data_IF_170708946129
#
_entry.id   IF_170708946129
#
_cell.length_a   1.000
_cell.length_b   1.000
_cell.length_c   1.000
_cell.angle_alpha   90.00
_cell.angle_beta   90.00
_cell.angle_gamma   90.00
#
_symmetry.space_group_name_H-M   'P 1'
#
loop_
_entity.id
_entity.type
_entity.pdbx_description
1 polymer ?
#
# COMPACT_ATOMS: atom_id res chain seq x y z
N UNK A 1 9.51 5.12 -25.54
CA UNK A 1 10.73 5.96 -24.69
C UNK A 1 10.38 3.94 -23.49
N UNK A 2 11.47 4.91 -22.91
CA UNK A 2 11.45 4.04 -21.45
C UNK A 2 11.36 4.48 -19.96
N UNK A 3 11.14 4.00 -19.40
CA UNK A 3 10.60 4.38 -17.47
C UNK A 3 11.56 5.63 -17.20
N UNK A 4 12.85 4.65 -17.35
CA UNK A 4 13.75 5.42 -17.11
C UNK A 4 14.26 6.72 -17.71
N UNK A 5 13.94 6.80 -18.74
CA UNK A 5 14.04 8.02 -19.50
C UNK A 5 13.38 9.03 -19.33
N UNK A 6 11.81 8.63 -19.14
CA UNK A 6 10.97 9.54 -19.01
C UNK A 6 10.82 10.11 -17.53
N UNK A 7 11.09 9.27 -16.42
CA UNK A 7 10.72 9.60 -14.95
C UNK A 7 11.43 9.07 -14.31
N UNK A 8 13.22 9.07 -14.60
CA UNK A 8 14.28 8.55 -14.20
C UNK A 8 14.53 7.08 -13.39
N UNK A 9 15.43 6.79 -12.83
CA UNK A 9 15.28 5.58 -11.57
C UNK A 9 13.87 5.38 -10.74
N UNK A 10 13.50 4.69 -10.68
CA UNK A 10 12.39 4.91 -9.47
C UNK A 10 13.55 4.67 -7.77
N UNK A 11 12.71 5.04 -6.77
CA UNK A 11 13.56 5.06 -5.81
C UNK A 11 13.08 4.31 -4.72
N UNK A 12 13.86 3.49 -4.07
CA UNK A 12 13.37 3.11 -2.49
C UNK A 12 13.19 3.41 -1.84
N UNK A 13 12.62 3.35 -0.69
CA UNK A 13 11.39 4.44 0.58
C UNK A 13 12.86 3.96 0.99
N UNK A 14 12.69 4.83 2.64
CA UNK A 14 13.39 4.94 3.61
C UNK A 14 14.10 3.87 4.84
N UNK A 15 15.28 3.55 4.68
CA UNK A 15 16.02 2.53 6.01
C UNK A 15 16.42 3.96 6.93
N UNK A 16 15.68 3.29 8.09
CA UNK A 16 15.94 3.74 9.52
C UNK A 16 17.21 3.06 9.87
N UNK A 17 17.78 2.18 9.59
CA UNK A 17 19.02 1.28 10.31
C UNK A 17 18.49 0.47 11.94
N UNK A 18 17.23 0.81 12.67
CA UNK A 18 16.78 0.10 13.55
C UNK A 18 15.49 1.04 14.16
N UNK A 19 13.90 -0.02 13.00
CA UNK A 19 12.97 0.60 13.18
C UNK A 19 12.47 0.53 14.44
N UNK A 20 12.83 0.05 15.44
CA UNK A 20 12.45 0.48 17.15
C UNK A 20 12.23 1.51 17.38
N UNK A 21 13.34 2.44 17.24
CA UNK A 21 13.64 3.79 17.09
C UNK A 21 12.74 4.96 16.56
N UNK A 22 12.84 5.06 15.07
CA UNK A 22 12.16 5.60 14.35
C UNK A 22 10.33 5.23 13.82
N UNK A 23 10.28 3.97 14.26
CA UNK A 23 8.44 3.69 13.86
C UNK A 23 7.85 3.52 15.11
N UNK A 24 7.10 4.48 14.97
CA UNK A 24 6.38 4.58 16.29
C UNK A 24 4.60 4.25 15.80
N UNK A 25 3.76 3.90 16.63
CA UNK A 25 2.21 3.35 17.12
C UNK A 25 1.84 4.80 16.83
N UNK A 26 0.80 4.64 17.51
CA UNK A 26 -0.20 6.19 17.52
C UNK A 26 -0.37 6.91 18.53
N UNK A 27 -0.01 5.44 19.70
CA UNK A 27 -0.20 5.90 20.95
C UNK A 27 1.35 6.65 20.99
N UNK A 28 1.90 6.07 20.82
CA UNK A 28 3.39 6.50 20.87
C UNK A 28 3.61 7.89 20.08
N UNK A 29 3.26 8.19 19.02
CA UNK A 29 3.34 9.34 18.33
C UNK A 29 2.22 10.36 19.14
N UNK A 30 1.23 10.14 19.43
CA UNK A 30 0.63 10.84 20.06
C UNK A 30 1.13 11.55 22.00
N UNK A 31 1.60 10.69 22.49
CA UNK A 31 2.28 10.96 23.69
C UNK A 31 3.37 11.69 23.58
N UNK A 32 4.17 11.72 22.25
CA UNK A 32 5.79 12.54 21.62
C UNK A 32 5.17 13.80 21.47
N UNK A 33 4.08 14.29 21.02
CA UNK A 33 3.57 15.27 20.48
C UNK A 33 2.75 15.95 21.76
N UNK A 34 1.85 15.62 22.24
CA UNK A 34 1.19 15.85 23.76
C UNK A 34 2.25 16.62 24.33
N UNK A 35 4.07 15.94 24.83
CA UNK A 35 4.56 16.27 25.38
C UNK A 35 5.73 17.29 25.01
N UNK A 36 5.51 17.56 23.29
CA UNK A 36 6.48 18.72 22.67
C UNK A 36 5.78 18.85 21.15
N UNK A 37 4.56 19.74 21.02
CA UNK A 37 3.74 19.60 20.05
C UNK A 37 4.46 19.88 18.83
N UNK A 38 5.73 20.41 19.34
CA UNK A 38 6.82 20.80 17.56
C UNK A 38 7.24 19.66 17.16
N UNK A 39 7.32 18.52 18.02
CA UNK A 39 7.43 16.84 17.40
C UNK A 39 6.88 16.45 16.29
N UNK A 40 5.77 17.34 15.65
CA UNK A 40 4.91 16.96 14.51
C UNK A 40 5.77 17.06 13.29
N UNK A 41 6.66 18.52 13.11
CA UNK A 41 7.34 18.28 12.24
C UNK A 41 8.10 17.81 11.65
N UNK A 42 8.28 16.32 12.55
CA UNK A 42 9.26 15.40 12.31
C UNK A 42 8.50 13.80 12.40
N UNK A 43 6.94 13.87 12.40
CA UNK A 43 6.43 12.77 12.44
C UNK A 43 5.92 12.13 11.53
N UNK A 44 6.21 11.69 10.54
CA UNK A 44 5.68 11.41 8.86
C UNK A 44 4.92 10.05 8.95
N UNK A 45 3.96 10.28 8.37
CA UNK A 45 2.61 9.17 8.14
C UNK A 45 3.58 7.94 7.24
N UNK A 46 4.21 6.50 7.46
CA UNK A 46 5.05 5.43 6.76
C UNK A 46 3.63 4.59 6.24
N UNK A 47 4.21 3.96 5.04
CA UNK A 47 3.61 2.81 4.68
C UNK A 47 4.78 1.89 4.08
N UNK A 48 4.18 0.46 4.49
CA UNK A 48 5.22 -0.10 4.15
C UNK A 48 4.53 -1.43 2.95
N UNK A 49 5.32 -2.72 2.31
CA UNK A 49 4.97 -3.07 1.05
C UNK A 49 4.00 -3.53 1.75
N UNK A 50 3.24 -4.49 2.63
CA UNK A 50 2.36 -5.22 2.80
C UNK A 50 0.84 -4.53 2.63
N UNK A 51 1.00 -2.75 3.07
CA UNK A 51 0.08 -2.00 2.95
C UNK A 51 -0.46 -1.81 1.60
N UNK A 52 0.75 -1.97 0.25
CA UNK A 52 0.21 -1.28 -1.13
C UNK A 52 -0.48 -2.93 -2.03
N UNK A 53 -0.99 -2.34 -2.07
CA UNK A 53 -2.04 -3.36 -3.03
C UNK A 53 -2.68 -2.59 -4.55
N UNK A 54 -2.72 -3.24 -5.83
CA UNK A 54 -3.05 -2.95 -7.18
C UNK A 54 -4.60 -1.36 -6.51
N UNK A 55 -4.18 -0.57 -7.28
CA UNK A 55 -5.12 0.72 -7.02
C UNK A 55 -5.57 1.11 -5.95
N UNK A 56 -4.75 0.89 -4.92
CA UNK A 56 -4.92 1.19 -3.10
C UNK A 56 -3.37 0.93 -2.38
N UNK A 57 -3.67 1.96 -1.09
CA UNK A 57 -2.60 2.01 -0.32
C UNK A 57 -3.62 2.04 1.09
N UNK A 58 -3.37 1.25 1.83
CA UNK A 58 -3.99 1.20 3.22
C UNK A 58 -3.63 2.35 3.93
N UNK A 59 -4.80 2.88 5.13
CA UNK A 59 -4.20 3.96 5.90
C UNK A 59 -2.54 3.79 6.56
N UNK A 60 -2.53 4.94 6.88
CA UNK A 60 -0.88 4.86 7.45
C UNK A 60 -1.40 4.36 8.79
N UNK A 61 -0.67 3.11 9.54
CA UNK A 61 -1.30 2.77 11.15
C UNK A 61 0.21 3.27 12.09
N UNK A 62 1.09 3.38 11.39
CA UNK A 62 2.33 4.29 11.73
C UNK A 62 3.18 5.50 11.30
N UNK A 63 3.81 5.96 12.51
CA UNK A 63 4.39 7.16 12.09
C UNK A 63 6.43 6.69 11.83
N UNK A 64 6.99 7.82 11.11
CA UNK A 64 8.48 8.02 11.46
C UNK A 64 8.51 8.90 11.97
N UNK A 65 9.37 9.15 12.95
CA UNK A 65 10.31 10.25 13.29
C UNK A 65 11.93 9.99 11.78
N UNK A 66 11.16 11.46 11.55
CA UNK A 66 11.78 11.37 9.77
C UNK A 66 12.55 12.46 10.14
N UNK A 67 14.23 12.32 10.31
CA UNK A 67 15.06 12.92 10.61
C UNK A 67 16.91 13.11 9.47
N UNK A 68 16.55 13.59 8.86
CA UNK A 68 17.41 13.23 7.55
C UNK A 68 19.17 14.07 7.90
N UNK A 69 20.35 13.94 7.20
CA UNK A 69 20.89 14.24 7.59
C UNK A 69 21.58 15.47 7.40
N UNK A 70 22.43 15.95 8.38
CA UNK A 70 22.80 17.47 8.91
C UNK A 70 21.62 18.78 8.56
N UNK A 71 20.13 18.47 8.85
CA UNK A 71 19.10 19.21 8.70
C UNK A 71 18.98 19.94 10.01
N UNK A 72 18.77 18.79 10.99
CA UNK A 72 18.34 19.40 12.46
C UNK A 72 19.00 19.54 13.86
N UNK A 73 18.78 19.89 14.69
CA UNK A 73 19.65 20.02 15.82
C UNK A 73 18.71 19.57 16.49
N UNK A 74 18.53 18.46 16.98
CA UNK A 74 17.79 16.91 17.91
C UNK A 74 17.41 17.79 19.48
N UNK A 75 18.30 18.76 19.86
CA UNK A 75 18.05 19.82 21.40
C UNK A 75 16.45 20.67 20.81
N UNK A 76 16.39 20.68 19.64
CA UNK A 76 15.40 21.25 19.68
C UNK A 76 13.75 20.76 19.24
N UNK A 77 13.99 19.51 19.72
CA UNK A 77 13.09 18.85 19.94
C UNK A 77 12.97 17.55 21.10
N UNK A 78 12.86 17.89 22.63
CA UNK A 78 13.41 17.40 23.74
C UNK A 78 12.34 16.14 23.76
N UNK A 79 11.74 16.12 23.57
CA UNK A 79 10.58 14.90 23.80
C UNK A 79 10.98 13.99 22.80
N UNK A 80 11.64 14.17 21.17
CA UNK A 80 12.27 13.04 20.45
C UNK A 80 13.41 12.79 21.02
N UNK A 81 14.42 13.75 21.42
CA UNK A 81 15.79 13.00 21.82
C UNK A 81 15.28 12.34 23.23
N UNK A 82 14.79 12.84 23.67
CA UNK A 82 14.72 11.75 25.05
C UNK A 82 14.06 10.06 24.61
N UNK A 83 13.08 10.49 23.50
CA UNK A 83 12.84 8.83 23.23
C UNK A 83 14.17 8.54 22.38
N UNK A 84 14.18 9.12 21.80
CA UNK A 84 16.02 8.04 20.89
C UNK A 84 16.53 7.51 22.24
N UNK A 85 16.83 8.17 23.27
CA UNK A 85 18.35 8.13 24.15
C UNK A 85 18.19 6.59 24.48
N UNK A 86 17.47 6.13 25.13
CA UNK A 86 17.39 5.03 25.27
C UNK A 86 17.95 3.92 24.25
N UNK A 87 17.97 4.18 22.76
CA UNK A 87 18.32 3.35 21.88
C UNK A 87 19.84 3.72 21.28
N UNK A 88 20.31 5.40 21.74
CA UNK A 88 21.68 6.01 21.40
C UNK A 88 23.00 4.30 20.89
N UNK A 89 23.01 3.85 22.22
CA UNK A 89 24.17 2.99 21.91
C UNK A 89 23.78 1.91 20.81
N UNK A 90 22.83 1.38 20.21
CA UNK A 90 22.48 0.45 19.11
C UNK A 90 22.75 2.03 18.10
N UNK A 91 22.33 3.00 18.08
CA UNK A 91 22.08 3.84 17.01
C UNK A 91 23.26 4.15 16.53
N UNK A 92 23.91 4.16 17.53
CA UNK A 92 25.32 4.80 17.22
C UNK A 92 26.60 3.94 16.57
N UNK A 93 25.87 2.25 17.09
CA UNK A 93 26.86 0.92 16.61
C UNK A 93 26.51 0.89 15.14
N UNK A 94 25.70 1.32 14.30
CA UNK A 94 25.52 1.60 12.70
C UNK A 94 26.28 1.52 11.50
N UNK A 95 26.53 0.86 10.91
CA UNK A 95 27.78 0.92 9.79
C UNK A 95 28.32 1.91 9.19
N UNK A 96 26.79 2.90 9.06
CA UNK A 96 26.75 4.25 8.07
C UNK A 96 27.23 5.64 9.04
N UNK A 97 28.12 6.59 8.15
CA UNK A 97 28.21 7.71 9.04
C UNK A 97 26.93 8.62 8.89
N UNK A 98 26.82 9.04 10.11
CA UNK A 98 25.50 9.75 10.53
C UNK A 98 25.61 10.25 12.33
N UNK A 99 24.90 11.12 12.65
CA UNK A 99 24.49 11.65 13.63
C UNK A 99 23.68 10.25 14.47
N UNK A 100 23.97 9.89 15.33
CA UNK A 100 23.34 9.00 16.53
C UNK A 100 21.96 8.73 16.35
N UNK A 101 21.30 10.66 16.17
CA UNK A 101 19.80 10.08 16.44
C UNK A 101 19.41 10.04 14.46
N UNK A 102 20.16 10.28 13.71
CA UNK A 102 19.81 10.91 12.00
C UNK A 102 19.38 9.46 11.47
N UNK A 103 18.53 9.42 10.29
CA UNK A 103 18.24 8.24 9.57
C UNK A 103 19.22 7.34 8.87
N UNK A 104 19.61 6.35 8.90
CA UNK A 104 20.45 5.48 7.46
C UNK A 104 20.37 5.83 6.35
N UNK A 105 19.05 5.92 5.49
CA UNK A 105 18.92 6.40 4.60
C UNK A 105 17.52 7.41 4.04
N UNK A 106 17.68 8.28 4.68
CA UNK A 106 16.44 9.44 4.62
C UNK A 106 16.04 9.59 3.39
N UNK A 107 16.29 9.13 2.20
CA UNK A 107 15.77 9.93 0.53
C UNK A 107 15.72 11.37 0.84
N UNK A 108 16.24 12.05 1.49
CA UNK A 108 16.44 13.23 1.68
C UNK A 108 16.19 14.39 0.13
N UNK A 109 16.56 13.55 -0.71
CA UNK A 109 16.70 14.73 -2.32
C UNK A 109 14.96 14.51 -2.68
N UNK A 110 14.06 13.17 -2.33
CA UNK A 110 12.58 12.94 -2.67
C UNK A 110 11.76 13.48 -1.18
N UNK A 111 12.09 14.37 -0.50
CA UNK A 111 10.97 14.80 0.71
C UNK A 111 9.83 15.14 0.15
N UNK A 112 10.04 15.94 -1.16
CA UNK A 112 8.61 16.92 -1.54
C UNK A 112 8.43 15.66 -2.45
N UNK A 113 8.81 15.08 -3.07
CA UNK A 113 7.93 13.89 -3.87
C UNK A 113 7.15 13.20 -2.42
N UNK A 114 7.79 12.81 -1.26
CA UNK A 114 6.87 12.30 -0.50
C UNK A 114 5.62 12.91 0.06
N UNK A 115 5.98 13.92 0.14
CA UNK A 115 4.97 14.95 0.53
C UNK A 115 3.76 15.55 -0.12
N UNK A 116 3.87 15.59 -1.69
CA UNK A 116 3.17 15.45 -2.95
C UNK A 116 2.39 14.18 -3.06
N UNK A 117 1.99 14.12 -4.62
CA UNK A 117 1.50 13.04 -5.49
C UNK A 117 2.57 12.69 -5.99
N UNK A 118 2.27 10.98 -5.88
CA UNK A 118 3.35 10.32 -6.40
C UNK A 118 3.15 8.36 -6.68
N UNK A 119 3.96 7.68 -7.59
CA UNK A 119 3.13 6.32 -7.52
C UNK A 119 4.21 5.85 -6.91
N UNK A 120 3.48 4.78 -6.15
CA UNK A 120 4.15 3.95 -5.12
C UNK A 120 3.72 2.29 -5.29
N UNK A 121 4.67 1.57 -5.25
CA UNK A 121 4.60 0.12 -5.59
C UNK A 121 5.52 -0.24 -4.05
N UNK A 122 5.07 -2.23 -4.45
CA UNK A 122 5.85 -2.64 -3.18
C UNK A 122 7.02 -3.63 -3.61
N UNK A 123 8.15 -4.06 -3.36
CA UNK A 123 9.32 -4.78 -3.76
C UNK A 123 9.25 -6.07 -3.96
N UNK A 124 8.06 -6.49 -3.22
CA UNK A 124 7.86 -8.43 -3.48
C UNK A 124 6.47 -8.47 -3.47
N UNK A 125 5.58 -8.95 -4.77
CA UNK A 125 4.59 -8.78 -5.77
C UNK A 125 4.38 -10.14 -6.12
N UNK A 126 3.09 -10.50 -5.74
CA UNK A 126 2.55 -11.65 -6.92
C UNK A 126 1.69 -11.17 -7.79
N UNK A 127 1.51 -10.01 -8.19
CA UNK A 127 0.44 -9.58 -9.21
C UNK A 127 0.55 -7.99 -8.70
N UNK A 128 0.10 -7.13 -9.72
CA UNK A 128 0.18 -5.33 -9.84
C UNK A 128 0.22 -5.43 -8.60
N UNK A 129 0.99 -3.95 -8.59
CA UNK A 129 0.80 -3.27 -6.54
C UNK A 129 0.84 -1.76 -7.04
N UNK A 130 0.58 -1.11 -8.02
CA UNK A 130 0.67 0.16 -8.97
C UNK A 130 0.04 0.73 -8.07
N UNK A 131 -0.21 2.14 -7.36
CA UNK A 131 -1.77 3.11 -6.96
C UNK A 131 -0.53 4.35 -6.79
N UNK A 132 -1.66 5.52 -7.04
CA UNK A 132 -1.30 6.88 -6.84
C UNK A 132 -1.00 6.83 -5.30
N UNK A 133 -0.29 7.57 -4.58
CA UNK A 133 -0.70 8.08 -3.22
C UNK A 133 -0.05 9.35 -2.82
N UNK A 134 -0.43 10.50 -1.63
CA UNK A 134 -0.62 11.71 -1.63
C UNK A 134 -0.13 11.23 -0.31
N UNK A 135 1.06 12.09 -0.03
CA UNK A 135 1.45 12.99 1.41
C UNK A 135 2.22 11.46 2.31
N UNK A 136 1.59 10.23 1.84
CA UNK A 136 2.61 9.42 2.99
C UNK A 136 4.43 9.00 2.50
N UNK A 137 5.11 8.84 3.91
CA UNK A 137 6.17 8.12 3.70
C UNK A 137 6.60 6.53 3.29
N UNK A 138 7.29 6.07 2.99
CA UNK A 138 7.23 5.05 1.99
C UNK A 138 8.60 4.41 3.19
N UNK A 139 8.67 3.18 3.22
CA UNK A 139 9.53 2.10 4.20
C UNK A 139 9.96 1.46 2.86
N UNK A 140 11.66 0.78 3.13
CA UNK A 140 12.54 0.13 2.21
C UNK A 140 11.57 -1.03 1.84
N UNK A 141 10.36 -1.34 1.86
CA UNK A 141 9.88 -2.55 1.16
C UNK A 141 9.34 -1.78 0.17
N UNK A 142 9.30 -1.06 -0.46
CA UNK A 142 8.53 0.29 -1.06
C UNK A 142 9.29 0.60 -1.74
N UNK A 143 8.67 1.00 -3.44
CA UNK A 143 9.12 1.93 -4.35
C UNK A 143 8.23 3.02 -4.72
N UNK A 144 8.69 3.98 -5.66
CA UNK A 144 8.64 5.14 -5.62
C UNK A 144 8.89 5.88 -7.11
N UNK A 145 8.15 6.09 -7.64
CA UNK A 145 8.51 6.79 -9.14
C UNK A 145 7.98 8.35 -9.51
N UNK A 146 8.74 9.21 -8.95
CA UNK A 146 8.29 10.68 -9.07
C UNK A 146 7.27 10.97 -10.23
N UNK A 147 7.05 11.97 -9.90
CA UNK A 147 6.31 12.59 -10.91
C UNK A 147 4.94 11.96 -12.14
N UNK A 148 4.77 11.30 -11.41
CA UNK A 148 3.71 9.88 -12.38
C UNK A 148 2.42 10.25 -11.87
N UNK A 149 1.51 10.11 -12.67
CA UNK A 149 0.32 9.98 -12.37
C UNK A 149 -0.58 8.86 -12.86
N UNK A 150 -1.96 8.89 -13.11
CA UNK A 150 -2.76 7.64 -12.89
C UNK A 150 -2.77 6.98 -14.49
N UNK A 151 -2.58 7.91 -15.63
CA UNK A 151 -1.66 6.98 -16.76
C UNK A 151 -0.68 5.90 -16.26
N UNK A 152 0.30 6.29 -15.74
CA UNK A 152 1.22 5.30 -15.62
C UNK A 152 1.30 4.01 -14.96
N UNK A 153 -0.05 4.21 -13.54
CA UNK A 153 -0.52 3.57 -12.93
C UNK A 153 -1.47 2.47 -13.94
N UNK A 154 -2.01 2.99 -14.61
CA UNK A 154 -2.78 2.18 -15.61
C UNK A 154 -2.21 1.15 -16.57
N UNK A 155 -0.75 2.21 -17.07
CA UNK A 155 0.41 1.32 -18.31
C UNK A 155 1.20 0.25 -17.19
N UNK A 156 1.36 0.38 -16.28
CA UNK A 156 2.33 -0.67 -15.47
C UNK A 156 1.44 -1.42 -14.88
N UNK A 157 -0.07 -1.66 -14.47
CA UNK A 157 -1.11 -2.56 -13.85
C UNK A 157 -1.73 -3.42 -15.28
N UNK A 158 -1.29 -2.82 -16.61
CA UNK A 158 -1.85 -3.63 -17.63
C UNK A 158 -1.22 -5.05 -17.47
N UNK A 159 -1.32 -6.19 -18.54
CA UNK A 159 -1.33 -7.38 -18.54
C UNK A 159 0.00 -7.54 -19.37
N UNK A 160 -0.02 -6.58 -20.47
CA UNK A 160 0.99 -6.34 -21.09
C UNK A 160 2.41 -6.17 -20.55
N UNK A 161 2.89 -5.24 -19.35
CA UNK A 161 3.49 -4.75 -18.87
C UNK A 161 4.36 -5.70 -17.60
N UNK A 162 3.03 -6.09 -17.25
CA UNK A 162 2.85 -7.62 -15.81
C UNK A 162 3.76 -8.34 -16.52
N UNK A 163 3.05 -8.62 -17.53
CA UNK A 163 4.02 -9.94 -18.40
C UNK A 163 5.58 -10.05 -18.32
N UNK A 164 6.04 -8.41 -18.81
CA UNK A 164 7.32 -7.99 -19.36
C UNK A 164 7.88 -7.73 -18.39
N UNK A 165 7.79 -7.14 -16.99
CA UNK A 165 8.08 -7.61 -15.76
C UNK A 165 8.23 -8.61 -14.72
N UNK A 166 7.40 -9.38 -15.16
CA UNK A 166 7.63 -10.90 -14.53
C UNK A 166 8.30 -11.74 -15.21
N UNK A 167 8.67 -11.61 -16.71
CA UNK A 167 9.52 -12.16 -17.55
C UNK A 167 11.02 -11.75 -17.28
N UNK A 168 11.83 -10.83 -16.96
CA UNK A 168 13.10 -10.13 -16.49
C UNK A 168 13.31 -10.26 -15.10
N UNK A 169 12.18 -10.31 -14.33
CA UNK A 169 13.08 -10.16 -12.99
C UNK A 169 13.23 -11.66 -12.14
N UNK A 170 13.98 -11.59 -10.69
CA UNK A 170 14.45 -12.90 -10.01
C UNK A 170 12.98 -12.95 -9.33
N UNK A 171 12.30 -14.57 -9.71
CA UNK A 171 11.78 -15.03 -8.99
C UNK A 171 11.99 -15.11 -7.19
N UNK A 172 11.37 -14.74 -6.36
CA UNK A 172 11.08 -14.71 -4.97
C UNK A 172 10.24 -16.16 -5.16
N UNK A 173 10.31 -16.50 -3.74
CA UNK A 173 9.79 -17.93 -2.95
C UNK A 173 8.17 -17.53 -3.71
N UNK A 174 7.39 -19.00 -3.68
CA UNK A 174 6.02 -19.27 -3.62
C UNK A 174 5.26 -18.48 -4.82
N UNK A 175 6.24 -17.89 -5.72
CA UNK A 175 5.27 -17.19 -7.22
C UNK A 175 5.46 -15.83 -7.05
N UNK A 176 5.99 -14.83 -6.28
CA UNK A 176 6.54 -13.85 -5.99
C UNK A 176 7.63 -13.22 -6.44
N UNK A 177 7.81 -11.94 -7.04
CA UNK A 177 8.48 -10.89 -8.23
C UNK A 177 9.52 -10.41 -7.41
N UNK A 178 10.59 -9.76 -7.64
CA UNK A 178 11.17 -8.54 -7.23
C UNK A 178 10.82 -7.39 -8.11
N UNK A 179 10.25 -6.26 -7.22
CA UNK A 179 10.14 -5.17 -8.15
C UNK A 179 11.28 -4.50 -7.49
N UNK A 180 12.12 -4.07 -8.17
CA UNK A 180 13.54 -3.63 -7.76
C UNK A 180 13.77 -2.55 -9.25
N UNK A 181 13.84 -1.12 -8.62
CA UNK A 181 14.41 -0.28 -10.21
C UNK A 181 14.65 -0.94 -11.19
N UNK A 182 15.82 -1.76 -11.19
CA UNK A 182 16.38 -2.39 -11.97
C UNK A 182 15.62 -3.12 -13.06
N UNK A 183 14.36 -3.39 -12.89
CA UNK A 183 13.63 -4.25 -13.27
C UNK A 183 11.78 -3.71 -14.05
N UNK A 184 11.98 -2.40 -13.26
CA UNK A 184 11.18 -1.28 -13.71
C UNK A 184 11.46 -0.26 -15.01
N UNK A 185 12.78 0.07 -14.75
CA UNK A 185 13.48 0.92 -15.62
C UNK A 185 13.71 0.87 -17.00
N UNK A 186 13.61 -0.60 -17.41
CA UNK A 186 13.54 -1.26 -19.58
C UNK A 186 12.04 -1.26 -19.40
N UNK A 187 10.88 -1.24 -18.63
CA UNK A 187 9.31 -1.32 -19.20
C UNK A 187 9.43 -0.24 -19.69
N UNK A 188 8.40 -0.79 -21.55
CA UNK A 188 8.80 0.06 -22.19
C UNK A 188 7.03 1.17 -21.68
N UNK A 189 7.37 2.39 -22.69
CA UNK A 189 6.23 3.55 -22.53
C UNK A 189 5.80 3.59 -24.17
N UNK A 190 4.67 3.14 -24.26
CA UNK A 190 4.05 3.15 -25.53
C UNK A 190 3.93 4.42 -25.98
N UNK A 191 3.76 4.74 -27.37
CA UNK A 191 3.33 6.00 -28.06
C UNK A 191 1.77 6.34 -28.13
N UNK A 192 1.20 7.26 -27.09
CA UNK A 192 -0.04 7.31 -27.11
C UNK A 192 -0.63 8.71 -26.94
N UNK A 193 -1.66 9.05 -27.90
CA UNK A 193 -2.59 10.19 -27.86
C UNK A 193 -3.00 10.75 -26.60
N UNK A 194 -3.00 12.07 -26.67
CA UNK A 194 -2.93 12.80 -25.42
C UNK A 194 -4.92 12.49 -24.57
N UNK A 195 -5.82 11.77 -25.85
CA UNK A 195 -6.89 11.26 -25.58
C UNK A 195 -6.77 9.73 -24.61
N UNK A 196 -6.21 9.08 -25.84
CA UNK A 196 -6.01 7.54 -24.78
C UNK A 196 -4.98 7.91 -23.65
N UNK A 197 -4.47 9.19 -23.33
CA UNK A 197 -3.79 9.01 -21.73
C UNK A 197 -4.53 9.56 -20.85
N UNK A 198 -5.55 10.54 -21.44
CA UNK A 198 -6.30 10.71 -20.40
C UNK A 198 -7.63 9.85 -20.19
N UNK A 199 -7.73 8.81 -21.32
CA UNK A 199 -8.77 7.60 -21.12
C UNK A 199 -8.03 6.88 -20.07
N UNK A 200 -6.90 6.12 -20.27
CA UNK A 200 -6.17 5.39 -19.14
C UNK A 200 -6.37 5.91 -18.01
N UNK A 201 -5.74 7.11 -17.35
CA UNK A 201 -5.69 8.00 -16.89
C UNK A 201 -6.96 7.89 -15.83
N UNK A 202 -8.35 8.61 -16.65
CA UNK A 202 -9.30 8.27 -15.95
C UNK A 202 -9.62 6.41 -15.41
N UNK A 203 -9.68 5.95 -16.24
CA UNK A 203 -9.59 4.57 -15.84
C UNK A 203 -9.38 3.68 -14.50
N UNK A 204 -7.76 4.34 -14.28
CA UNK A 204 -6.87 3.99 -13.39
C UNK A 204 -7.57 4.68 -12.25
N UNK A 205 -8.09 5.84 -11.99
CA UNK A 205 -8.63 7.25 -10.86
C UNK A 205 -9.79 6.40 -10.82
N UNK A 206 -10.74 5.48 -11.69
CA UNK A 206 -12.27 4.86 -10.96
C UNK A 206 -11.60 3.40 -10.62
N UNK A 207 -10.69 2.46 -11.00
CA UNK A 207 -10.06 1.57 -10.55
C UNK A 207 -9.29 1.86 -8.92
N UNK A 208 -8.58 2.65 -8.52
CA UNK A 208 -8.25 2.94 -7.49
C UNK A 208 -9.11 3.64 -6.75
N UNK A 209 -10.14 4.71 -7.22
CA UNK A 209 -11.44 5.32 -5.84
C UNK A 209 -12.48 3.87 -5.49
N UNK A 210 -12.61 3.00 -6.50
CA UNK A 210 -13.64 1.69 -5.99
C UNK A 210 -12.78 0.93 -5.50
N UNK A 211 -11.26 0.66 -5.54
CA UNK A 211 -10.44 0.06 -4.70
C UNK A 211 -10.47 0.36 -3.16
N UNK A 212 -9.92 1.46 -2.92
CA UNK A 212 -9.89 2.54 -1.87
C UNK A 212 -11.49 2.45 -1.09
N UNK A 213 -13.10 2.23 -1.88
CA UNK A 213 -14.03 2.40 -1.23
C UNK A 213 -14.38 0.97 -0.82
N UNK A 214 -14.10 0.06 -1.85
CA UNK A 214 -14.03 -1.58 -1.18
C UNK A 214 -13.35 -1.86 0.38
N UNK A 215 -11.70 -1.19 0.27
CA UNK A 215 -11.48 -1.57 1.25
C UNK A 215 -11.97 -0.93 2.46
N UNK A 216 -12.29 0.22 2.38
CA UNK A 216 -13.26 1.17 3.66
C UNK A 216 -14.10 0.04 4.21
N UNK A 217 -15.17 -0.21 3.33
CA UNK A 217 -16.22 -1.28 3.54
C UNK A 217 -15.90 -2.97 4.46
N UNK A 218 -15.14 -3.38 3.49
CA UNK A 218 -14.20 -5.04 4.10
C UNK A 218 -13.63 -4.24 5.67
N UNK A 219 -12.79 -3.14 5.78
CA UNK A 219 -12.33 -2.86 7.04
C UNK A 219 -13.13 -2.65 8.04
N UNK A 220 -14.29 -1.51 8.18
CA UNK A 220 -15.17 -0.80 8.68
C UNK A 220 -16.00 -2.24 9.81
N UNK A 221 -16.38 -3.60 8.76
CA UNK A 221 -16.96 -4.50 9.58
C UNK A 221 -16.03 -5.15 10.20
N UNK A 222 -14.57 -5.74 9.59
CA UNK A 222 -14.11 -5.94 10.18
C UNK A 222 -13.27 -5.64 11.49
N UNK A 223 -13.14 -4.45 11.59
CA UNK A 223 -12.55 -3.61 13.23
C UNK A 223 -13.60 -3.77 13.91
N UNK A 224 -15.13 -4.36 13.50
CA UNK A 224 -16.21 -4.37 14.44
C UNK A 224 -16.41 -5.95 14.81
N UNK A 225 -15.96 -6.85 14.35
CA UNK A 225 -16.03 -8.34 14.95
C UNK A 225 -15.42 -8.36 16.08
N UNK A 226 -14.18 -8.00 16.23
CA UNK A 226 -13.67 -8.31 17.77
C UNK A 226 -14.58 -7.82 18.89
N UNK A 227 -15.46 -6.88 18.59
CA UNK A 227 -16.70 -6.41 19.49
C UNK A 227 -17.50 -7.41 20.14
N UNK A 228 -17.92 -8.67 18.88
CA UNK A 228 -18.36 -10.39 19.50
C UNK A 228 -17.70 -10.79 20.16
N UNK A 229 -16.66 -10.94 20.63
CA UNK A 229 -15.81 -11.65 21.64
C UNK A 229 -15.77 -11.60 22.81
N UNK A 230 -16.13 -12.30 23.65
CA UNK A 230 -16.16 -12.26 25.09
C UNK A 230 -15.62 -11.64 25.90
N UNK A 231 -15.41 -10.83 27.11
CA UNK A 231 -14.18 -10.54 27.93
C UNK A 231 -13.31 -10.90 28.33
N UNK A 232 -13.44 -12.40 28.56
CA UNK A 232 -12.77 -13.42 28.94
C UNK A 232 -11.41 -14.22 27.97
N UNK A 233 -11.24 -13.85 26.53
CA UNK A 233 -10.89 -14.10 25.45
C UNK A 233 -10.44 -13.78 24.35
N UNK A 234 -9.21 -13.75 23.61
CA UNK A 234 -8.17 -13.22 22.77
C UNK A 234 -9.82 -13.05 21.53
N UNK A 235 -9.39 -11.93 20.93
CA UNK A 235 -10.45 -10.87 19.75
C UNK A 235 -9.51 -11.37 18.12
N UNK A 236 -9.13 -12.72 18.33
CA UNK A 236 -8.46 -13.20 17.28
C UNK A 236 -9.04 -13.51 16.22
N UNK A 237 -9.18 -12.69 15.43
CA UNK A 237 -9.91 -13.33 14.05
C UNK A 237 -9.29 -14.82 12.96
N UNK A 238 -9.88 -14.97 12.61
CA UNK A 238 -9.97 -16.57 11.10
C UNK A 238 -9.25 -15.65 10.50
N UNK A 239 -8.99 -15.98 9.16
CA UNK A 239 -9.14 -15.39 7.80
C UNK A 239 -10.22 -15.13 7.27
N UNK A 240 -10.81 -16.04 7.25
CA UNK A 240 -12.37 -16.08 7.20
C UNK A 240 -13.47 -14.67 7.55
N UNK A 241 -12.98 -14.73 8.69
CA UNK A 241 -13.80 -13.09 9.15
C UNK A 241 -13.14 -12.07 8.95
N UNK A 242 -11.46 -12.30 8.98
CA UNK A 242 -10.96 -11.11 7.50
C UNK A 242 -11.49 -10.67 6.40
N UNK A 243 -11.53 -11.93 5.85
CA UNK A 243 -12.42 -11.92 4.40
C UNK A 243 -14.04 -12.38 4.92
N UNK A 244 -14.77 -11.74 5.09
CA UNK A 244 -15.82 -12.10 5.85
C UNK A 244 -17.18 -11.88 4.49
N UNK A 245 -16.49 -10.77 3.59
CA UNK A 245 -17.69 -10.84 2.44
C UNK A 245 -17.41 -11.93 1.24
N UNK A 246 -16.48 -12.85 1.48
CA UNK A 246 -16.48 -14.06 0.84
C UNK A 246 -17.10 -15.41 1.69
N UNK A 247 -17.37 -15.16 2.88
CA UNK A 247 -18.91 -16.20 3.11
C UNK A 247 -20.26 -15.60 2.23
N UNK A 248 -20.58 -16.98 2.10
CA UNK A 248 -22.41 -17.24 1.64
C UNK A 248 -23.33 -16.45 2.03
N UNK A 249 -23.05 -16.32 2.97
CA UNK A 249 -24.10 -15.67 3.52
C UNK A 249 -24.45 -15.11 5.40
N UNK A 250 -25.25 -15.24 6.12
CA UNK A 250 -25.14 -14.40 7.49
C UNK A 250 -25.36 -15.39 8.34
N UNK A 251 -25.39 -16.75 7.90
CA UNK A 251 -25.64 -17.69 8.45
C UNK A 251 -24.03 -18.50 8.79
N UNK A 252 -23.35 -18.17 7.80
CA UNK A 252 -22.05 -18.67 7.55
C UNK A 252 -21.23 -17.57 8.23
N UNK A 253 -21.55 -16.37 8.42
CA UNK A 253 -20.61 -15.53 9.12
C UNK A 253 -20.73 -16.06 10.45
N UNK A 254 -22.00 -16.26 11.11
CA UNK A 254 -22.29 -16.11 12.26
C UNK A 254 -21.81 -17.90 12.99
N UNK A 255 -21.58 -18.92 12.10
CA UNK A 255 -21.16 -19.66 12.54
C UNK A 255 -19.61 -19.76 12.48
N UNK A 256 -19.19 -19.06 11.66
CA UNK A 256 -17.56 -18.65 12.13
C UNK A 256 -17.20 -17.68 13.38
N UNK A 257 -18.07 -16.94 13.54
CA UNK A 257 -18.11 -15.92 14.82
C UNK A 257 -18.42 -16.45 16.20
N UNK A 258 -19.11 -17.72 16.33
CA UNK A 258 -19.80 -19.08 17.09
C UNK A 258 -18.24 -20.22 17.43
N UNK A 259 -17.82 -19.83 16.05
CA UNK A 259 -16.49 -21.53 16.32
C UNK A 259 -15.15 -20.57 17.01
N UNK A 260 -15.66 -19.31 16.68
CA UNK A 260 -14.10 -18.74 17.07
C UNK A 260 -14.26 -17.67 18.54
N UNK A 261 -15.42 -17.20 18.56
CA UNK A 261 -15.21 -16.33 19.98
C UNK A 261 -16.08 -17.56 20.81
N UNK A 262 -16.81 -19.10 20.50
CA UNK A 262 -17.61 -19.60 21.69
C UNK A 262 -18.49 -18.86 21.79
N UNK A 263 -18.89 -18.18 21.50
CA UNK A 263 -20.00 -16.89 21.48
C UNK A 263 -20.77 -16.43 20.43
N UNK A 264 -22.44 -16.26 20.24
CA UNK A 264 -23.40 -15.93 19.12
C UNK A 264 -23.61 -14.38 19.23
N UNK A 265 -23.92 -14.22 18.39
CA UNK A 265 -24.42 -12.55 17.85
C UNK A 265 -25.03 -12.72 18.70
N UNK A 266 -26.10 -11.86 19.29
CA UNK A 266 -27.19 -11.24 20.29
C UNK A 266 -27.98 -11.48 19.49
N UNK A 267 -29.49 -12.13 19.85
CA UNK A 267 -30.54 -12.27 18.83
C UNK A 267 -31.11 -11.07 18.30
N UNK A 268 -31.11 -9.58 19.33
CA UNK A 268 -31.67 -8.78 19.55
C UNK A 268 -30.99 -8.25 17.77
N UNK A 269 -29.64 -8.24 18.07
CA UNK A 269 -28.50 -7.61 16.76
C UNK A 269 -28.34 -7.93 15.68
N UNK A 270 -29.28 -9.11 15.84
CA UNK A 270 -28.87 -9.33 14.38
C UNK A 270 -29.46 -9.39 13.05
N UNK A 271 -30.81 -8.82 13.62
CA UNK A 271 -31.01 -7.88 12.60
C UNK A 271 -30.28 -6.89 11.55
N UNK A 272 -29.40 -6.14 12.39
CA UNK A 272 -28.56 -5.11 11.73
C UNK A 272 -27.34 -5.40 11.55
N UNK A 273 -26.83 -7.06 12.37
CA UNK A 273 -25.71 -7.17 11.46
C UNK A 273 -25.62 -8.09 10.07
N UNK A 274 -26.96 -8.82 10.06
CA UNK A 274 -27.32 -9.45 8.57
C UNK A 274 -27.48 -8.37 7.86
N UNK A 275 -28.13 -7.09 8.05
CA UNK A 275 -28.42 -5.97 6.88
C UNK A 275 -27.21 -5.42 6.43
N UNK A 276 -26.66 -5.41 7.90
CA UNK A 276 -24.82 -4.55 7.24
C UNK A 276 -24.21 -5.52 6.67
N UNK A 277 -23.93 -6.43 7.05
CA UNK A 277 -23.30 -7.54 6.18
C UNK A 277 -24.20 -7.81 4.70
N UNK A 278 -24.70 -8.00 4.65
CA UNK A 278 -25.70 -8.00 3.13
C UNK A 278 -25.79 -6.30 2.18
N UNK A 279 -25.73 -5.72 2.80
CA UNK A 279 -25.47 -4.51 2.06
C UNK A 279 -24.22 -4.20 1.75
N UNK A 280 -23.04 -4.38 2.78
CA UNK A 280 -21.19 -4.16 2.39
C UNK A 280 -21.09 -5.37 1.69
N UNK A 281 -21.67 -6.38 1.06
CA UNK A 281 -21.11 -7.36 0.53
C UNK A 281 -21.61 -7.31 -0.80
N UNK A 282 -22.50 -6.62 -1.02
CA UNK A 282 -23.12 -6.45 -2.30
C UNK A 282 -22.36 -5.10 -3.10
N UNK A 283 -22.59 -4.34 -2.27
CA UNK A 283 -21.42 -3.24 -2.46
C UNK A 283 -20.16 -3.83 -2.65
N UNK A 284 -19.57 -4.20 -2.06
CA UNK A 284 -18.23 -4.81 -2.07
C UNK A 284 -18.11 -5.43 -3.69
N UNK A 285 -18.98 -6.18 -4.01
CA UNK A 285 -19.28 -7.16 -5.02
C UNK A 285 -19.17 -6.11 -6.29
N UNK A 286 -20.24 -5.05 -6.27
CA UNK A 286 -20.30 -4.23 -7.19
C UNK A 286 -19.28 -3.57 -7.43
N UNK A 287 -18.24 -3.21 -6.51
CA UNK A 287 -17.27 -2.37 -6.69
C UNK A 287 -16.39 -3.49 -7.49
N UNK A 288 -16.18 -4.62 -6.87
CA UNK A 288 -14.90 -5.76 -7.70
C UNK A 288 -15.53 -6.02 -8.92
N UNK A 289 -16.57 -5.49 -9.86
CA UNK A 289 -16.89 -5.96 -10.65
C UNK A 289 -16.54 -4.97 -11.88
N UNK A 290 -16.63 -3.15 -11.18
CA UNK A 290 -16.16 -2.40 -11.94
C UNK A 290 -15.34 -2.16 -12.08
N UNK A 291 -13.93 -2.47 -10.91
CA UNK A 291 -12.56 -2.65 -10.93
C UNK A 291 -12.22 -3.47 -11.58
N UNK A 292 -12.87 -5.12 -12.72
CA UNK A 292 -12.76 -5.74 -13.21
C UNK A 292 -12.77 -5.17 -14.78
N UNK A 293 -13.57 -4.31 -14.99
CA UNK A 293 -14.00 -3.81 -16.34
C UNK A 293 -12.99 -2.77 -16.43
N UNK A 294 -12.60 -1.80 -15.59
CA UNK A 294 -11.74 -1.26 -15.56
C UNK A 294 -10.75 -1.55 -16.03
N UNK A 295 -10.02 -2.55 -15.52
CA UNK A 295 -8.58 -3.23 -15.53
C UNK A 295 -9.05 -3.86 -17.29
N UNK A 296 -9.89 -4.47 -17.66
CA UNK A 296 -10.42 -5.04 -18.54
C UNK A 296 -10.28 -3.78 -20.15
N UNK A 297 -10.90 -2.79 -19.64
CA UNK A 297 -11.03 -1.54 -20.59
C UNK A 297 -9.19 -1.17 -20.70
N UNK A 298 -8.69 -0.97 -19.76
CA UNK A 298 -7.22 -0.34 -19.36
C UNK A 298 -6.63 -1.62 -20.59
N UNK A 299 -6.48 -2.57 -20.48
CA UNK A 299 -6.16 -4.03 -20.91
C UNK A 299 -5.95 -3.57 -22.37
N UNK A 300 -7.27 -3.86 -22.75
CA UNK A 300 -7.82 -3.30 -24.20
C UNK A 300 -7.14 -2.03 -24.96
N UNK A 301 -6.96 -1.04 -24.46
CA UNK A 301 -6.24 0.13 -24.78
C UNK A 301 -5.00 -0.56 -25.02
N UNK A 302 -4.26 -0.79 -24.26
CA UNK A 302 -2.94 -1.26 -24.12
C UNK A 302 -2.68 -2.61 -25.43
N UNK A 303 -3.25 -3.14 -25.23
CA UNK A 303 -3.15 -4.29 -26.27
C UNK A 303 -3.14 -3.26 -27.45
N UNK A 304 -4.11 -2.27 -28.08
CA UNK A 304 -3.66 -1.35 -29.22
C UNK A 304 -2.73 -0.78 -29.50
N UNK A 305 -2.31 -0.45 -28.28
CA UNK A 305 -0.84 0.49 -27.93
C UNK A 305 0.33 -0.33 -28.26
N UNK A 306 0.31 -1.26 -28.36
CA UNK A 306 1.10 -2.55 -28.46
C UNK A 306 1.26 -3.03 -29.90
N UNK A 307 0.14 -2.73 -30.42
CA UNK A 307 -0.14 -3.68 -31.84
C UNK A 307 -0.50 -5.16 -31.46
N UNK A 308 -0.54 -5.79 -30.64
CA UNK A 308 -1.17 -7.06 -30.19
C UNK A 308 -2.31 -7.51 -31.14
N UNK A 309 -1.68 -8.51 -31.98
CA UNK A 309 -2.83 -9.88 -32.54
C UNK A 309 -3.70 -10.24 -30.88
N UNK A 310 -4.82 -10.65 -31.66
CA UNK A 310 -5.64 -11.84 -30.63
C UNK A 310 -4.91 -13.21 -30.63
N UNK A 311 -4.43 -13.81 -30.85
CA UNK A 311 -3.26 -14.57 -30.54
C UNK A 311 -2.23 -14.47 -29.91
N UNK A 312 -1.24 -13.18 -30.05
CA UNK A 312 -0.51 -12.75 -29.10
C UNK A 312 -0.99 -12.17 -27.48
N UNK A 313 -2.19 -11.82 -27.55
CA UNK A 313 -3.14 -11.66 -26.39
C UNK A 313 -3.52 -12.95 -25.87
N UNK A 314 -4.01 -13.43 -26.23
CA UNK A 314 -4.41 -14.76 -25.53
C UNK A 314 -3.02 -16.02 -25.27
N UNK A 315 -2.26 -15.67 -25.72
CA UNK A 315 -0.83 -16.18 -25.37
C UNK A 315 -0.25 -15.62 -24.08
N UNK A 316 -0.10 -14.21 -24.25
CA UNK A 316 -0.05 -13.12 -22.80
C UNK A 316 -0.65 -13.55 -21.99
N UNK A 317 -2.44 -13.42 -21.72
CA UNK A 317 -3.06 -14.35 -20.58
C UNK A 317 -2.89 -15.17 -20.07
N UNK A 318 -2.76 -16.10 -21.37
CA UNK A 318 -2.36 -17.62 -20.41
C UNK A 318 -0.83 -17.55 -19.66
N UNK A 319 0.14 -16.79 -19.91
CA UNK A 319 1.39 -16.89 -18.79
C UNK A 319 1.20 -16.25 -17.93
N UNK A 320 0.56 -15.33 -17.35
CA UNK A 320 0.40 -14.56 -16.18
C UNK A 320 -0.45 -14.72 -15.23
#
# INVERSE_FOLDING_TARGET
MWVKEVYGSPFAGIKTGYNAAFILTRSERDNLVLADPKSTDLLKPILFGTQLQQWKSEAPEKWIIYIPKAGINISDYPAIEDWLRPHKAKLAARAAKQKWFELQQPQQKYQATYEGTKLIYRDIANRPSFSVDTGNYIDMTCFCIPDASHFEVALLSSSVLWFSLISETTVARGGYFRMKSQYLEPLPIPDATPAQKAALATLAETAQTHAEARYSLQTALTRRIPDLCPPDREPKLTNKLKEWWTLPDFAAFRAEVKKVFKADIPLAERSDWEDWINRDRAEIARLTAEIAQAEARIDSIVYDLFDLTEDEIGLLEAAI
#
